data_IF_895213650057
#
_entry.id   IF_895213650057
#
_cell.length_a   1.000
_cell.length_b   1.000
_cell.length_c   1.000
_cell.angle_alpha   90.00
_cell.angle_beta   90.00
_cell.angle_gamma   90.00
#
_symmetry.space_group_name_H-M   'P 1'
#
loop_
_entity.id
_entity.type
_entity.pdbx_description
1 polymer ?
#
# COMPACT_ATOMS: atom_id res chain seq x y z
N UNK A 1 3.97 -7.00 -14.72
CA UNK A 1 4.40 -5.35 -15.22
C UNK A 1 4.20 -4.64 -13.70
N UNK A 2 4.84 -3.70 -13.77
CA UNK A 2 4.76 -2.59 -12.58
C UNK A 2 3.61 -1.53 -12.95
N UNK A 3 2.37 -1.65 -11.64
CA UNK A 3 1.56 -1.44 -12.14
C UNK A 3 1.19 0.02 -11.08
N UNK A 4 1.24 0.08 -10.12
CA UNK A 4 1.09 0.99 -9.41
C UNK A 4 3.02 1.64 -7.96
N UNK A 5 3.01 2.31 -8.37
CA UNK A 5 4.19 2.48 -7.49
C UNK A 5 4.11 4.29 -6.39
N UNK A 6 4.71 4.26 -5.23
CA UNK A 6 4.32 4.99 -4.73
C UNK A 6 6.27 5.97 -3.74
N UNK A 7 6.68 6.83 -3.84
CA UNK A 7 7.95 7.03 -2.95
C UNK A 7 7.52 7.85 -2.08
N UNK A 8 8.02 7.68 -1.04
CA UNK A 8 8.80 7.60 0.22
C UNK A 8 9.67 7.87 1.32
N UNK A 9 9.73 8.85 2.30
CA UNK A 9 10.87 9.09 3.01
C UNK A 9 10.89 8.77 4.30
N UNK A 10 11.22 7.44 4.79
CA UNK A 10 11.01 6.98 5.74
C UNK A 10 11.57 7.59 7.01
N UNK A 11 11.76 7.89 8.18
CA UNK A 11 12.51 8.92 8.95
C UNK A 11 14.14 8.23 9.38
N UNK A 12 13.81 6.65 9.53
CA UNK A 12 14.73 6.06 9.39
C UNK A 12 15.85 6.08 8.41
N UNK A 13 15.57 6.61 7.74
CA UNK A 13 16.19 6.37 6.50
C UNK A 13 17.21 7.85 6.11
N UNK A 14 17.36 8.00 7.12
CA UNK A 14 18.26 9.28 7.17
C UNK A 14 18.30 10.00 5.80
N UNK A 15 17.05 10.05 5.51
CA UNK A 15 17.18 11.36 3.93
C UNK A 15 16.97 10.53 2.35
N UNK A 16 17.22 9.16 2.91
CA UNK A 16 17.17 8.24 1.68
C UNK A 16 15.69 8.06 1.19
N UNK A 17 15.38 8.01 -0.10
CA UNK A 17 14.05 7.92 -1.03
C UNK A 17 13.73 6.08 -0.95
N UNK A 18 12.69 5.68 -0.68
CA UNK A 18 12.04 4.47 -0.51
C UNK A 18 11.35 4.30 -1.80
N UNK A 19 11.06 3.23 -2.19
CA UNK A 19 9.92 3.15 -3.46
C UNK A 19 8.80 1.80 -2.81
N UNK A 20 7.78 2.00 -2.86
CA UNK A 20 6.89 0.54 -2.78
C UNK A 20 6.16 0.52 -3.85
N UNK A 21 6.58 -0.56 -4.78
CA UNK A 21 5.60 -0.69 -5.72
C UNK A 21 5.03 -2.15 -6.20
N UNK A 22 4.09 -1.80 -6.76
CA UNK A 22 3.08 -3.03 -7.33
C UNK A 22 2.92 -3.29 -8.38
N UNK A 23 2.40 -4.53 -8.89
CA UNK A 23 2.76 -5.30 -10.03
C UNK A 23 1.58 -6.02 -10.45
N UNK A 24 1.78 -6.51 -11.69
CA UNK A 24 0.52 -7.34 -12.39
C UNK A 24 0.06 -8.75 -11.48
N UNK A 25 1.27 -9.43 -11.17
CA UNK A 25 1.25 -10.91 -10.84
C UNK A 25 0.45 -10.28 -8.90
N UNK A 26 0.41 -9.43 -8.62
CA UNK A 26 0.15 -9.45 -6.92
C UNK A 26 0.87 -9.13 -5.97
N UNK A 27 1.96 -8.64 -6.53
CA UNK A 27 3.31 -8.89 -5.61
C UNK A 27 3.40 -6.71 -5.39
N UNK A 28 3.79 -6.77 -4.26
CA UNK A 28 3.89 -5.69 -4.29
C UNK A 28 5.80 -5.62 -3.05
N UNK A 29 6.35 -4.92 -3.89
CA UNK A 29 7.97 -4.85 -3.26
C UNK A 29 8.47 -3.56 -3.02
N UNK A 30 9.20 -3.84 -2.08
CA UNK A 30 9.72 -1.62 -1.25
C UNK A 30 11.47 -2.39 -1.27
N UNK A 31 11.57 -1.07 -1.65
CA UNK A 31 12.64 -1.05 -2.21
C UNK A 31 13.50 0.06 -1.54
N UNK A 32 14.61 -0.09 -0.63
CA UNK A 32 15.76 1.30 -0.42
C UNK A 32 16.74 1.50 -1.94
N UNK A 33 16.32 2.65 -2.11
CA UNK A 33 17.05 3.87 -3.42
C UNK A 33 18.88 3.29 -3.38
N UNK A 34 19.12 3.28 -1.51
CA UNK A 34 20.63 3.30 -1.22
C UNK A 34 21.14 2.03 -2.04
N UNK A 35 20.53 0.56 -1.98
CA UNK A 35 20.54 -0.91 -2.64
C UNK A 35 19.56 -1.11 -3.73
N UNK A 36 19.68 -0.34 -4.89
CA UNK A 36 18.77 -0.80 -5.73
C UNK A 36 18.03 -1.77 -6.37
N UNK A 37 19.40 -2.79 -6.37
CA UNK A 37 19.99 -4.33 -6.22
C UNK A 37 18.90 -5.44 -6.06
N UNK A 38 18.67 -4.96 -5.14
CA UNK A 38 17.49 -6.17 -4.27
C UNK A 38 16.46 -5.52 -3.36
N UNK A 39 15.13 -5.94 -3.51
CA UNK A 39 13.94 -5.38 -2.65
C UNK A 39 14.33 -5.63 -0.96
N UNK A 40 13.89 -4.62 0.00
CA UNK A 40 14.07 -4.68 1.27
C UNK A 40 12.88 -5.97 1.59
N UNK A 41 11.35 -5.81 0.68
CA UNK A 41 10.84 -6.94 0.96
C UNK A 41 9.93 -7.01 -0.03
N UNK A 42 9.41 -8.22 -0.55
CA UNK A 42 8.66 -8.79 -1.39
C UNK A 42 7.54 -9.06 -0.59
N UNK A 43 6.39 -8.83 -0.64
CA UNK A 43 4.81 -9.38 -0.17
C UNK A 43 3.99 -9.96 -1.91
N UNK A 44 3.00 -11.00 -1.00
CA UNK A 44 1.88 -10.78 -2.28
C UNK A 44 0.62 -11.27 -1.26
N UNK A 45 0.15 -9.97 -0.64
CA UNK A 45 -0.85 -10.04 -0.17
C UNK A 45 -2.68 -9.87 -1.16
N UNK A 46 -1.66 -9.44 -2.41
CA UNK A 46 -3.21 -9.41 -3.80
C UNK A 46 -3.25 -10.69 -4.53
N UNK A 47 -4.02 -11.69 -4.77
CA UNK A 47 -4.30 -12.76 -6.08
C UNK A 47 -3.87 -11.72 -7.46
N UNK A 48 -4.69 -10.63 -7.79
CA UNK A 48 -4.30 -9.86 -8.99
C UNK A 48 -3.87 -8.55 -8.76
N UNK A 49 -3.45 -8.02 -10.04
CA UNK A 49 -2.81 -7.00 -10.18
C UNK A 49 -3.11 -5.63 -9.02
N UNK A 50 -1.84 -5.15 -8.91
CA UNK A 50 -2.07 -3.93 -7.38
C UNK A 50 -2.31 -2.94 -8.32
N UNK A 51 -3.27 -2.36 -8.47
CA UNK A 51 -3.62 -1.37 -9.16
C UNK A 51 -3.24 0.19 -8.53
N UNK A 52 -3.37 -0.18 -7.47
CA UNK A 52 -2.93 1.62 -6.67
C UNK A 52 -2.45 1.22 -5.14
N UNK A 53 -1.35 2.20 -4.65
CA UNK A 53 -1.04 2.38 -3.33
C UNK A 53 -0.82 3.68 -2.85
N UNK A 54 -1.21 3.75 -1.64
CA UNK A 54 -0.64 4.95 -0.82
C UNK A 54 -0.23 5.05 0.66
N UNK A 55 0.95 5.97 1.09
CA UNK A 55 1.14 5.59 1.90
C UNK A 55 0.82 6.53 2.85
N UNK A 56 0.79 6.24 4.41
CA UNK A 56 0.59 6.95 5.63
C UNK A 56 2.19 8.43 5.49
N UNK A 57 1.05 9.39 5.87
CA UNK A 57 2.62 10.68 6.41
C UNK A 57 3.19 10.24 7.02
N UNK A 58 3.16 9.72 8.22
CA UNK A 58 4.31 9.00 9.00
C UNK A 58 5.54 8.06 8.64
N UNK A 59 5.22 7.56 7.07
CA UNK A 59 5.72 6.37 6.00
C UNK A 59 5.53 4.49 7.24
N UNK A 60 4.57 4.75 8.20
CA UNK A 60 4.85 3.47 8.88
C UNK A 60 3.62 2.50 8.30
N UNK A 61 2.98 3.10 7.17
CA UNK A 61 2.03 1.94 6.28
C UNK A 61 1.53 2.52 5.55
N UNK A 62 0.28 1.95 5.21
CA UNK A 62 -0.62 2.22 4.08
C UNK A 62 -1.93 1.52 3.64
N UNK A 63 -2.05 1.67 2.32
CA UNK A 63 -3.32 0.70 1.58
C UNK A 63 -3.45 0.58 0.07
N UNK A 64 -3.16 -0.32 -0.22
CA UNK A 64 -3.35 -1.17 -1.49
C UNK A 64 -4.73 -1.76 -2.22
N UNK A 65 -5.13 -1.26 -3.07
CA UNK A 65 -6.20 -1.61 -4.29
C UNK A 65 -5.72 -2.57 -5.60
N UNK A 66 -6.34 -3.59 -5.36
CA UNK A 66 -6.10 -4.71 -6.70
C UNK A 66 -7.46 -4.95 -7.31
N UNK A 67 -7.29 -5.75 -8.66
CA UNK A 67 -8.40 -5.80 -9.21
C UNK A 67 -8.85 -7.98 -9.10
N UNK A 68 -8.44 -7.74 -8.07
CA UNK A 68 -9.18 -9.08 -6.90
C UNK A 68 -10.01 -8.50 -6.03
N UNK A 69 -10.90 -7.48 -5.99
CA UNK A 69 -11.58 -6.90 -5.50
C UNK A 69 -11.20 -6.55 -3.85
N UNK A 70 -9.72 -6.77 -3.67
CA UNK A 70 -9.37 -6.44 -2.04
C UNK A 70 -9.08 -5.07 -2.28
N UNK A 71 -9.01 -4.53 -0.72
CA UNK A 71 -8.02 -3.71 -0.35
C UNK A 71 -7.29 -4.39 0.87
N UNK A 72 -6.26 -3.80 0.91
CA UNK A 72 -5.31 -4.38 2.04
C UNK A 72 -4.99 -3.30 2.60
N UNK A 73 -4.50 -3.09 4.02
CA UNK A 73 -3.83 -2.16 4.76
C UNK A 73 -2.37 -3.22 5.49
N UNK A 74 -1.61 -2.25 5.15
CA UNK A 74 -0.61 -2.80 5.21
C UNK A 74 0.34 -1.75 6.43
N UNK A 75 1.56 -2.40 7.33
CA UNK A 75 1.84 -1.37 7.65
C UNK A 75 3.46 -1.76 7.54
N UNK A 76 4.39 -1.09 7.35
CA UNK A 76 5.69 -1.01 7.57
C UNK A 76 6.85 -1.19 8.65
N UNK A 77 7.35 -1.83 9.25
CA UNK A 77 8.44 -2.54 10.13
C UNK A 77 9.71 -1.97 9.19
N UNK A 78 10.17 -0.20 9.54
CA UNK A 78 11.70 -0.18 9.02
C UNK A 78 12.58 -0.87 9.76
N UNK A 79 12.89 -1.24 11.06
CA UNK A 79 13.81 -1.92 11.72
C UNK A 79 14.18 -3.24 11.39
N UNK A 80 13.52 -4.00 10.83
CA UNK A 80 13.15 -5.23 10.69
C UNK A 80 13.23 -5.61 8.87
N UNK A 81 12.75 -4.53 8.27
CA UNK A 81 12.87 -4.29 6.67
C UNK A 81 11.04 -5.33 6.71
N UNK A 82 10.51 -4.83 6.90
CA UNK A 82 9.25 -6.38 6.79
C UNK A 82 8.16 -5.26 6.56
N UNK A 83 6.94 -5.96 5.39
CA UNK A 83 6.00 -5.45 5.15
C UNK A 83 4.73 -6.77 5.89
N UNK A 84 3.97 -5.89 6.55
CA UNK A 84 2.81 -7.15 7.38
C UNK A 84 1.26 -6.71 6.74
N UNK A 85 0.40 -7.56 6.13
CA UNK A 85 -1.10 -6.70 6.22
C UNK A 85 -1.44 -6.61 7.73
N UNK A 86 -2.50 -6.03 8.09
CA UNK A 86 -2.76 -5.58 9.33
C UNK A 86 -4.21 -5.85 8.77
N UNK A 87 -4.76 -5.33 8.17
CA UNK A 87 -6.71 -5.88 7.49
C UNK A 87 -6.75 -6.01 6.31
N UNK A 88 -7.73 -6.76 6.11
CA UNK A 88 -8.17 -6.94 4.50
C UNK A 88 -9.56 -6.66 4.64
N UNK A 89 -10.19 -5.58 3.92
CA UNK A 89 -11.42 -5.18 3.51
C UNK A 89 -11.55 -5.14 1.68
N UNK A 90 -13.24 -5.81 1.87
CA UNK A 90 -13.57 -5.53 0.79
C UNK A 90 -15.12 -4.82 0.47
N UNK A 91 -15.13 -4.39 -0.54
CA UNK A 91 -16.55 -3.36 -1.09
C UNK A 91 -16.78 -4.43 -2.71
N UNK A 92 -18.12 -5.51 -2.73
CA UNK A 92 -18.18 -6.14 -3.71
C UNK A 92 -19.14 -5.16 -4.64
N UNK A 93 -19.39 -3.78 -4.35
CA UNK A 93 -20.06 -3.18 -5.42
C UNK A 93 -19.26 -1.71 -5.90
N UNK A 94 -17.71 -1.95 -5.30
CA UNK A 94 -16.53 -0.81 -5.69
C UNK A 94 -17.15 0.70 -5.41
N UNK A 95 -17.89 1.18 -4.99
CA UNK A 95 -18.58 2.17 -4.43
C UNK A 95 -17.89 2.60 -3.19
N UNK A 96 -17.06 2.40 -2.38
CA UNK A 96 -16.64 2.67 -0.88
C UNK A 96 -15.10 2.56 -1.26
N UNK A 97 -14.80 4.00 -0.65
CA UNK A 97 -13.03 3.82 -0.33
C UNK A 97 -12.63 4.08 1.32
N UNK A 98 -12.01 3.03 1.33
CA UNK A 98 -11.62 2.80 2.65
C UNK A 98 -10.54 3.19 3.23
N UNK A 99 -10.16 4.64 4.24
CA UNK A 99 -8.63 4.76 4.48
C UNK A 99 -9.05 5.18 6.01
N UNK A 100 -7.84 4.26 6.70
CA UNK A 100 -7.54 4.45 7.78
C UNK A 100 -5.86 5.53 8.67
N UNK A 101 -5.78 5.94 9.28
CA UNK A 101 -5.30 6.59 9.87
C UNK A 101 -4.66 6.52 11.65
N UNK A 102 -3.57 7.28 11.58
CA UNK A 102 -2.85 6.79 12.86
C UNK A 102 -4.02 6.94 14.23
N UNK A 103 -4.70 8.06 14.16
CA UNK A 103 -5.38 8.29 15.13
C UNK A 103 -6.54 7.15 15.92
N UNK A 104 -6.72 6.00 14.72
CA UNK A 104 -7.52 4.84 14.84
C UNK A 104 -9.02 5.60 13.90
N UNK A 105 -9.14 6.74 13.32
CA UNK A 105 -9.70 6.70 12.39
C UNK A 105 -10.04 6.15 11.01
N UNK A 106 -11.66 5.22 11.11
CA UNK A 106 -11.11 4.82 9.44
C UNK A 106 -12.61 5.80 8.80
N UNK A 107 -12.11 6.28 7.69
CA UNK A 107 -12.80 6.94 6.56
C UNK A 107 -13.24 6.19 5.75
N UNK A 108 -14.89 6.20 5.66
CA UNK A 108 -14.93 5.46 4.62
C UNK A 108 -15.75 6.51 2.91
N UNK A 109 -15.42 6.69 2.21
CA UNK A 109 -15.78 7.67 1.37
C UNK A 109 -16.92 6.99 0.18
N UNK A 110 -17.57 7.71 -0.07
CA UNK A 110 -18.55 7.21 -1.27
C UNK A 110 -18.16 7.83 -2.90
N UNK A 111 -17.10 7.17 -3.34
CA UNK A 111 -16.37 7.52 -4.77
C UNK A 111 -17.20 8.49 -5.84
N UNK A 112 -18.88 8.48 -5.88
CA UNK A 112 -19.36 8.18 -7.21
C UNK A 112 -20.56 9.87 -5.87
N UNK A 113 -20.75 10.41 -6.12
CA UNK A 113 -22.67 10.71 -6.29
C UNK A 113 -23.49 10.40 -6.56
N UNK A 114 -24.02 9.92 -5.43
CA UNK A 114 -25.62 9.30 -6.19
C UNK A 114 -26.32 9.93 -7.30
N UNK A 115 -26.28 9.37 -8.25
CA UNK A 115 -26.76 9.70 -9.38
C UNK A 115 -28.42 9.19 -9.15
N UNK A 116 -29.31 10.51 -8.62
CA UNK A 116 -30.83 10.42 -8.63
C UNK A 116 -31.21 10.41 -9.88
#
# INVERSE_FOLDING_TARGET
MCMALQLFLPSESQGFLNVLAGYEDGSMLWWDLRNPKVPVTSVKFHSEPVLSICMDGICSGGISGSADDKIVIYGLDHAMGSCLCNAISYSSDCKLLASASEDIAVALWELYPRRT
#
